data_IF_437630023691
#
_entry.id   IF_437630023691
#
_cell.length_a   1.000
_cell.length_b   1.000
_cell.length_c   1.000
_cell.angle_alpha   90.00
_cell.angle_beta   90.00
_cell.angle_gamma   90.00
#
_symmetry.space_group_name_H-M   'P 1'
#
loop_
_entity.id
_entity.type
_entity.pdbx_description
1 polymer ?
#
# COMPACT_ATOMS: atom_id res chain seq x y z
N UNK A 1 -16.35 -19.24 -12.97
CA UNK A 1 -15.46 -19.69 -14.24
C UNK A 1 -14.30 -19.93 -14.15
N UNK A 2 -13.73 -20.98 -14.42
CA UNK A 2 -12.56 -20.17 -15.05
C UNK A 2 -11.91 -19.66 -16.08
N UNK A 3 -11.07 -19.04 -15.54
CA UNK A 3 -10.43 -18.14 -17.09
C UNK A 3 -10.07 -18.57 -18.30
N UNK A 4 -10.29 -18.56 -19.08
CA UNK A 4 -9.68 -19.29 -20.63
C UNK A 4 -8.27 -18.84 -20.86
N UNK A 5 -7.45 -19.57 -20.56
CA UNK A 5 -5.82 -19.07 -20.94
C UNK A 5 -6.02 -19.14 -22.19
N UNK A 6 -5.13 -17.75 -22.40
CA UNK A 6 -4.51 -16.32 -22.95
C UNK A 6 -4.82 -15.24 -23.06
N UNK A 7 -6.27 -14.80 -22.69
CA UNK A 7 -6.54 -13.62 -22.89
C UNK A 7 -7.25 -13.16 -22.10
N UNK A 8 -7.14 -11.58 -21.23
CA UNK A 8 -8.24 -11.21 -20.33
C UNK A 8 -8.25 -9.84 -20.89
N UNK A 9 -9.79 -8.78 -20.40
CA UNK A 9 -9.57 -7.88 -21.03
C UNK A 9 -8.78 -6.47 -20.15
N UNK A 10 -9.09 -7.14 -19.14
CA UNK A 10 -8.29 -6.04 -18.04
C UNK A 10 -7.34 -7.08 -17.01
N UNK A 11 -6.24 -6.48 -17.28
CA UNK A 11 -5.08 -6.83 -16.36
C UNK A 11 -4.53 -6.34 -15.51
N UNK A 12 -4.60 -6.64 -14.47
CA UNK A 12 -4.08 -5.36 -13.19
C UNK A 12 -2.48 -6.45 -12.66
N UNK A 13 -1.73 -5.59 -12.38
CA UNK A 13 -0.41 -5.99 -11.71
C UNK A 13 -0.63 -5.17 -10.39
N UNK A 14 -0.59 -5.87 -9.36
CA UNK A 14 -0.19 -5.41 -8.13
C UNK A 14 -1.70 -5.38 -7.52
N UNK A 15 -1.41 -5.75 -5.86
CA UNK A 15 -2.11 -6.42 -5.23
C UNK A 15 -2.47 -5.15 -3.68
N UNK A 16 -1.84 -3.80 -4.15
CA UNK A 16 -1.75 -2.82 -3.17
C UNK A 16 -3.51 -2.01 -3.39
N UNK A 17 -3.84 -1.55 -2.18
CA UNK A 17 -4.94 -0.48 -2.16
C UNK A 17 -5.94 0.04 -3.74
N UNK A 18 -4.73 0.61 -4.72
CA UNK A 18 -5.38 1.10 -5.54
C UNK A 18 -5.63 0.25 -7.23
N UNK A 19 -4.78 -1.30 -6.64
CA UNK A 19 -4.58 -2.42 -7.41
C UNK A 19 -5.95 -2.99 -7.18
N UNK A 20 -6.26 -3.64 -6.00
CA UNK A 20 -7.80 -3.97 -5.48
C UNK A 20 -8.89 -2.89 -5.59
N UNK A 21 -8.53 -1.98 -5.55
CA UNK A 21 -9.64 -0.66 -6.47
C UNK A 21 -9.79 -0.81 -8.00
N UNK A 22 -9.13 -1.13 -8.51
CA UNK A 22 -9.37 -1.33 -9.79
C UNK A 22 -9.80 -2.58 -10.16
N UNK A 23 -9.20 -3.68 -9.90
CA UNK A 23 -9.59 -4.68 -9.82
C UNK A 23 -11.04 -5.41 -9.95
N UNK A 24 -12.00 -4.78 -8.81
CA UNK A 24 -12.87 -5.09 -7.92
C UNK A 24 -13.74 -3.90 -8.86
N UNK A 25 -13.53 -2.66 -9.39
CA UNK A 25 -14.13 -1.90 -9.63
C UNK A 25 -14.39 -2.14 -11.45
N UNK A 26 -13.49 -2.58 -12.03
CA UNK A 26 -13.56 -2.94 -13.23
C UNK A 26 -14.72 -4.36 -13.22
N UNK A 27 -14.46 -5.40 -12.35
CA UNK A 27 -15.07 -6.46 -11.82
C UNK A 27 -16.97 -6.52 -11.75
N UNK A 28 -16.82 -5.39 -10.91
CA UNK A 28 -18.49 -4.48 -10.80
C UNK A 28 -19.16 -4.35 -12.14
N UNK A 29 -18.62 -3.74 -12.78
CA UNK A 29 -18.65 -3.24 -14.44
C UNK A 29 -19.42 -4.34 -15.59
N UNK A 30 -19.06 -4.98 -14.87
CA UNK A 30 -19.07 -6.39 -15.64
C UNK A 30 -17.71 -6.71 -16.25
N UNK A 31 -17.09 -6.25 -16.03
CA UNK A 31 -15.62 -7.03 -17.24
C UNK A 31 -14.92 -7.84 -16.23
N UNK A 32 -14.06 -8.95 -17.36
CA UNK A 32 -13.41 -10.03 -17.27
C UNK A 32 -12.20 -9.35 -16.44
N UNK A 33 -11.57 -9.58 -15.33
CA UNK A 33 -10.72 -9.07 -14.93
C UNK A 33 -9.63 -10.16 -13.95
N UNK A 34 -7.93 -9.65 -14.33
CA UNK A 34 -7.05 -10.54 -13.60
C UNK A 34 -6.05 -9.52 -13.14
N UNK A 35 -6.63 -9.84 -11.76
CA UNK A 35 -5.37 -9.63 -10.35
C UNK A 35 -4.21 -10.02 -10.49
N UNK A 36 -2.92 -10.12 -10.43
CA UNK A 36 -1.76 -10.85 -10.30
C UNK A 36 -1.15 -9.92 -9.28
N UNK A 37 -0.81 -10.61 -8.08
CA UNK A 37 -0.07 -10.38 -7.04
C UNK A 37 1.19 -10.79 -6.59
N UNK A 38 2.54 -10.64 -6.01
CA UNK A 38 4.02 -11.18 -5.85
C UNK A 38 3.34 -12.04 -4.69
N UNK A 39 2.75 -11.69 -3.89
CA UNK A 39 2.82 -12.54 -2.34
C UNK A 39 1.39 -12.22 -2.15
N UNK A 40 0.78 -13.40 -1.14
CA UNK A 40 -0.30 -13.75 -0.45
C UNK A 40 -1.67 -12.77 -0.09
N UNK A 41 -0.64 -12.14 -0.01
CA UNK A 41 -1.78 -10.75 0.82
C UNK A 41 -2.31 -9.32 -0.02
N UNK A 42 -3.39 -8.92 0.46
CA UNK A 42 -3.72 -7.82 -0.50
C UNK A 42 -4.68 -6.51 -0.13
N UNK A 43 -4.12 -5.20 -0.33
CA UNK A 43 -4.41 -4.01 0.41
C UNK A 43 -2.66 -3.03 0.09
N UNK A 44 -1.88 -4.44 0.02
CA UNK A 44 -0.30 -3.47 0.15
C UNK A 44 -0.10 -2.62 1.50
N UNK A 45 -0.07 -1.04 1.10
CA UNK A 45 0.45 -0.47 2.28
C UNK A 45 -0.47 -0.84 3.63
N UNK A 46 -1.31 -0.72 3.48
CA UNK A 46 -2.42 -0.87 4.66
C UNK A 46 -2.81 -2.13 4.88
N UNK A 47 -2.13 -3.03 4.93
CA UNK A 47 -2.36 -4.82 5.26
C UNK A 47 -0.55 -5.39 5.52
N UNK A 48 -0.51 -5.54 4.01
CA UNK A 48 1.11 -6.30 4.38
C UNK A 48 2.40 -5.29 4.34
N UNK A 49 2.07 -4.00 4.24
CA UNK A 49 3.15 -3.12 4.77
C UNK A 49 3.09 -2.25 6.43
N UNK A 50 1.76 -3.09 6.80
CA UNK A 50 0.95 -2.65 8.36
C UNK A 50 0.79 -1.00 8.41
N UNK A 51 0.68 -0.48 7.45
CA UNK A 51 0.34 1.30 7.45
C UNK A 51 -1.00 1.44 8.01
N UNK A 52 -1.64 0.52 8.95
CA UNK A 52 -3.29 0.55 9.19
C UNK A 52 -3.84 1.78 9.97
N UNK A 53 -3.14 2.96 9.75
CA UNK A 53 -3.51 4.10 10.56
C UNK A 53 -3.39 4.82 9.11
N UNK A 54 -4.40 5.03 8.12
CA UNK A 54 -4.43 5.97 7.17
C UNK A 54 -4.93 7.05 7.30
N UNK A 55 -3.89 8.52 6.64
CA UNK A 55 -4.54 9.63 6.69
C UNK A 55 -5.80 10.02 5.83
N UNK A 56 -6.70 10.56 6.44
CA UNK A 56 -7.83 11.47 5.48
C UNK A 56 -8.85 12.08 5.99
N UNK A 57 -9.44 12.50 5.19
CA UNK A 57 -10.70 13.54 5.51
C UNK A 57 -11.65 12.70 6.22
N UNK A 58 -12.20 13.34 7.29
CA UNK A 58 -13.20 12.40 8.51
C UNK A 58 -14.51 12.36 7.57
N UNK A 59 -14.56 13.31 7.30
CA UNK A 59 -16.21 13.89 6.45
C UNK A 59 -16.14 12.76 5.16
N UNK A 60 -15.61 12.84 4.53
CA UNK A 60 -15.74 12.31 3.36
C UNK A 60 -15.20 11.16 2.62
N UNK A 61 -13.84 10.60 3.62
CA UNK A 61 -13.42 9.37 3.39
C UNK A 61 -14.91 7.98 3.99
N UNK A 62 -16.40 8.10 4.64
CA UNK A 62 -17.14 7.40 4.96
C UNK A 62 -17.75 7.50 3.48
N UNK A 63 -17.76 8.67 2.87
CA UNK A 63 -18.69 8.28 1.20
C UNK A 63 -17.81 8.08 -0.07
N UNK A 64 -16.54 7.97 0.21
CA UNK A 64 -15.41 7.33 -0.81
C UNK A 64 -15.55 6.21 -1.49
N UNK A 65 -16.08 5.87 -2.49
CA UNK A 65 -15.76 4.36 -2.90
C UNK A 65 -15.25 3.25 -2.41
N UNK A 66 -14.43 2.32 -3.15
CA UNK A 66 -14.01 1.46 -1.96
C UNK A 66 -13.63 1.56 -0.44
N UNK A 67 -13.17 2.70 -0.27
CA UNK A 67 -12.26 2.53 0.83
C UNK A 67 -13.44 3.64 1.83
N UNK A 68 -14.41 3.83 1.76
CA UNK A 68 -15.63 4.41 2.58
C UNK A 68 -16.43 2.55 2.60
N UNK A 69 -16.46 1.83 1.50
CA UNK A 69 -16.55 0.38 1.91
C UNK A 69 -16.28 -0.11 3.16
N UNK A 70 -14.72 0.08 2.74
CA UNK A 70 -13.70 -0.55 3.44
C UNK A 70 -14.08 -0.41 5.22
N UNK A 71 -13.92 1.10 5.27
CA UNK A 71 -13.93 1.32 6.81
C UNK A 71 -15.58 1.13 7.22
N UNK A 72 -16.38 0.84 6.32
CA UNK A 72 -18.02 0.93 6.60
C UNK A 72 -17.67 -1.09 7.75
N UNK A 73 -16.95 -1.79 6.81
CA UNK A 73 -17.00 -2.85 6.90
C UNK A 73 -16.23 -3.34 7.96
N UNK A 74 -14.85 -2.48 8.38
CA UNK A 74 -13.75 -2.70 9.39
C UNK A 74 -15.07 -2.58 10.33
N UNK A 75 -15.76 -0.86 10.67
CA UNK A 75 -16.47 -0.77 12.10
C UNK A 75 -17.20 -1.98 12.48
N UNK A 76 -18.39 -2.80 10.98
CA UNK A 76 -19.15 -3.83 11.54
C UNK A 76 -18.59 -5.31 11.74
N UNK A 77 -16.89 -5.10 11.63
CA UNK A 77 -16.35 -6.82 11.86
C UNK A 77 -15.58 -6.67 13.12
N UNK A 78 -15.08 -4.84 13.55
CA UNK A 78 -14.81 -4.95 14.64
C UNK A 78 -15.25 -4.74 15.98
N UNK A 79 -14.87 -5.38 17.18
CA UNK A 79 -15.93 -5.20 18.52
C UNK A 79 -15.69 -4.08 18.93
N UNK A 80 -14.64 -3.17 19.02
CA UNK A 80 -14.33 -1.99 19.25
C UNK A 80 -14.22 -1.10 18.30
N UNK A 81 -14.78 -1.22 17.45
CA UNK A 81 -14.61 -0.33 16.15
C UNK A 81 -13.22 -0.17 15.50
N UNK A 82 -13.20 1.15 15.10
CA UNK A 82 -11.61 1.71 14.59
C UNK A 82 -11.24 2.80 15.78
N UNK A 83 -10.12 2.53 15.83
CA UNK A 83 -9.24 3.29 16.51
C UNK A 83 -8.87 4.73 16.32
N UNK A 84 -8.83 5.79 17.32
CA UNK A 84 -8.57 7.24 16.85
C UNK A 84 -7.22 6.77 17.62
N UNK A 85 -5.90 7.44 16.97
CA UNK A 85 -4.91 7.64 17.25
C UNK A 85 -4.18 9.11 16.69
N UNK A 86 -2.66 9.45 17.00
CA UNK A 86 -2.18 10.62 16.45
C UNK A 86 -2.48 10.78 14.97
N UNK A 87 -2.38 9.83 14.18
CA UNK A 87 -1.71 9.77 12.70
C UNK A 87 -3.43 9.29 12.19
N UNK A 88 -4.13 9.02 12.95
CA UNK A 88 -5.87 8.69 11.71
C UNK A 88 -6.55 8.75 12.73
N UNK A 89 -7.44 9.02 12.48
CA UNK A 89 -8.80 8.16 12.77
C UNK A 89 -9.31 7.02 12.42
N UNK A 90 -9.10 6.39 11.91
CA UNK A 90 -9.28 5.11 11.15
C UNK A 90 -8.25 4.07 11.39
N UNK A 91 -7.90 3.82 12.58
CA UNK A 91 -7.03 2.50 12.85
C UNK A 91 -7.31 1.34 13.09
N UNK A 92 -7.08 0.71 11.97
CA UNK A 92 -7.66 -0.93 12.65
C UNK A 92 -6.58 -1.68 12.52
N UNK A 93 -6.32 -3.12 12.45
CA UNK A 93 -5.49 -4.02 12.29
C UNK A 93 -5.55 -4.54 11.10
N UNK A 94 -4.07 -4.81 10.32
CA UNK A 94 -3.92 -4.81 9.07
C UNK A 94 -4.50 -6.37 8.77
N UNK A 95 -4.51 -7.78 9.25
CA UNK A 95 -5.25 -9.04 8.89
C UNK A 95 -6.72 -8.43 9.00
N UNK A 96 -7.43 -7.64 9.83
CA UNK A 96 -8.80 -7.81 9.36
C UNK A 96 -9.48 -7.07 7.92
N UNK A 97 -8.44 -5.54 7.85
CA UNK A 97 -8.58 -5.31 6.21
C UNK A 97 -8.44 -6.02 5.31
N UNK A 98 -7.39 -7.24 5.28
CA UNK A 98 -6.99 -8.21 4.44
C UNK A 98 -7.78 -9.37 3.85
N UNK A 99 -8.16 -9.19 5.28
CA UNK A 99 -9.51 -10.54 4.61
C UNK A 99 -10.99 -10.13 4.31
N UNK A 100 -11.04 -8.75 4.74
CA UNK A 100 -12.24 -8.08 3.95
C UNK A 100 -12.13 -8.05 2.67
N UNK A 101 -10.79 -7.63 2.17
CA UNK A 101 -10.20 -7.35 0.77
C UNK A 101 -10.41 -8.87 -0.19
N UNK A 102 -9.98 -9.54 0.65
CA UNK A 102 -9.76 -11.21 0.42
C UNK A 102 -10.72 -11.52 -0.12
N UNK A 103 -12.24 -11.76 1.09
CA UNK A 103 -13.41 -12.08 0.46
C UNK A 103 -14.02 -11.17 -0.87
N UNK A 104 -13.96 -9.71 -0.87
CA UNK A 104 -14.64 -9.31 -1.70
C UNK A 104 -14.06 -9.63 -2.73
N UNK A 105 -12.69 -9.65 -2.89
CA UNK A 105 -11.85 -10.54 -4.06
C UNK A 105 -12.18 -11.72 -4.98
N UNK A 106 -12.45 -12.62 -3.86
CA UNK A 106 -12.87 -14.15 -3.97
C UNK A 106 -14.66 -14.36 -4.20
N UNK A 107 -15.35 -13.11 -3.82
CA UNK A 107 -16.76 -13.30 -3.87
C UNK A 107 -17.38 -12.39 -5.40
N UNK A 108 -16.14 -11.66 -6.15
CA UNK A 108 -16.51 -10.82 -7.68
C UNK A 108 -16.19 -11.87 -8.63
N UNK A 109 -17.57 -11.97 -9.30
CA UNK A 109 -17.70 -12.86 -10.12
C UNK A 109 -17.31 -13.27 -11.53
N UNK A 110 -16.73 -11.50 -11.80
CA UNK A 110 -15.87 -11.37 -12.67
C UNK A 110 -14.27 -11.15 -12.74
N UNK A 111 -14.01 -11.65 -11.23
CA UNK A 111 -12.02 -11.35 -10.40
C UNK A 111 -11.93 -12.59 -10.56
N UNK A 112 -10.53 -12.72 -11.41
CA UNK A 112 -10.02 -13.74 -10.92
C UNK A 112 -8.54 -13.16 -10.11
N UNK A 113 -7.86 -13.55 -9.61
CA UNK A 113 -6.87 -13.69 -8.27
C UNK A 113 -6.04 -14.50 -8.40
N UNK A 114 -4.28 -14.09 -8.90
CA UNK A 114 -3.45 -15.25 -9.08
C UNK A 114 -2.56 -14.34 -8.18
N UNK A 115 -2.53 -15.16 -6.70
CA UNK A 115 -0.76 -14.70 -5.97
C UNK A 115 0.32 -15.59 -6.37
N UNK A 116 1.48 -15.09 -5.72
CA UNK A 116 2.59 -16.07 -6.30
C UNK A 116 3.37 -15.42 -7.16
N UNK A 117 2.81 -14.66 -8.33
CA UNK A 117 3.19 -14.21 -9.78
C UNK A 117 4.08 -13.06 -9.55
N UNK A 118 5.23 -13.69 -10.42
CA UNK A 118 5.66 -12.60 -10.67
C UNK A 118 5.89 -11.94 -12.15
N UNK A 119 5.90 -10.59 -12.46
CA UNK A 119 6.06 -10.14 -13.72
C UNK A 119 7.16 -10.33 -14.24
N UNK A 120 7.57 -10.89 -15.83
CA UNK A 120 8.99 -11.62 -16.43
C UNK A 120 8.95 -9.95 -17.43
N UNK A 121 7.75 -9.80 -17.95
CA UNK A 121 8.04 -8.91 -19.35
C UNK A 121 6.53 -8.52 -19.87
N UNK A 122 6.75 -7.03 -20.23
CA UNK A 122 5.81 -6.64 -20.91
C UNK A 122 5.91 -6.78 -22.47
N UNK A 123 5.11 -6.99 -23.13
CA UNK A 123 5.03 -6.67 -25.10
C UNK A 123 4.25 -5.94 -25.18
N UNK A 124 5.41 -4.57 -25.77
CA UNK A 124 4.22 -3.44 -26.93
C UNK A 124 3.92 -4.36 -28.49
N UNK A 125 3.34 -3.40 -29.13
CA UNK A 125 2.78 -3.54 -30.01
C UNK A 125 2.39 -1.76 -30.81
N UNK A 126 3.53 -1.13 -30.97
CA UNK A 126 3.66 -0.08 -30.94
C UNK A 126 3.17 0.54 -30.36
N UNK A 127 2.40 1.23 -29.89
CA UNK A 127 2.25 2.42 -28.41
C UNK A 127 1.60 1.43 -27.54
N UNK A 128 1.33 0.07 -27.95
CA UNK A 128 0.06 -0.63 -27.22
C UNK A 128 0.45 -1.60 -26.31
N UNK A 129 0.39 -1.56 -24.76
CA UNK A 129 0.60 -2.95 -24.41
C UNK A 129 0.05 -4.30 -25.12
N UNK A 130 0.61 -5.16 -25.13
CA UNK A 130 -0.68 -6.23 -25.29
C UNK A 130 -0.39 -7.69 -25.10
N UNK A 131 0.62 -7.78 -24.51
CA UNK A 131 0.93 -8.97 -23.67
C UNK A 131 1.76 -8.89 -22.36
N UNK A 132 1.87 -9.86 -21.27
CA UNK A 132 2.63 -9.74 -20.13
C UNK A 132 2.67 -11.30 -20.16
N UNK A 133 4.05 -11.52 -19.72
CA UNK A 133 4.46 -12.98 -19.80
C UNK A 133 4.30 -12.83 -18.13
N UNK A 134 4.33 -13.82 -17.26
CA UNK A 134 3.80 -13.65 -15.83
C UNK A 134 4.61 -15.30 -15.35
N UNK A 135 5.59 -15.42 -14.07
CA UNK A 135 5.67 -16.91 -13.92
C UNK A 135 4.95 -16.60 -12.73
N UNK A 136 4.09 -18.34 -12.59
CA UNK A 136 3.70 -19.04 -11.38
C UNK A 136 3.83 -20.24 -10.99
N UNK A 137 4.40 -20.32 -10.07
CA UNK A 137 4.40 -21.87 -9.80
C UNK A 137 5.65 -22.27 -10.30
N UNK A 138 6.62 -21.62 -10.78
CA UNK A 138 7.94 -21.82 -11.58
C UNK A 138 7.75 -21.77 -12.62
N UNK A 139 6.44 -21.60 -13.91
CA UNK A 139 6.61 -21.96 -15.35
C UNK A 139 5.35 -20.49 -15.94
N UNK A 140 6.17 -20.33 -16.61
CA UNK A 140 5.92 -18.96 -17.37
C UNK A 140 4.54 -19.29 -18.20
N UNK A 141 3.38 -18.13 -18.13
CA UNK A 141 2.46 -17.95 -18.89
C UNK A 141 2.45 -16.73 -19.30
N UNK A 142 2.17 -16.42 -20.41
CA UNK A 142 1.73 -15.43 -21.35
C UNK A 142 0.18 -15.08 -21.27
N UNK A 143 -0.16 -13.78 -21.32
CA UNK A 143 -1.17 -13.74 -20.83
C UNK A 143 -1.44 -12.49 -21.83
N UNK A 144 -2.35 -12.06 -22.77
CA UNK A 144 -2.79 -10.95 -23.57
C UNK A 144 -4.15 -10.01 -23.16
N UNK A 145 -4.30 -8.68 -23.62
CA UNK A 145 -4.95 -8.33 -22.39
C UNK A 145 -5.50 -7.08 -23.28
N UNK A 146 -6.39 -6.26 -22.99
CA UNK A 146 -6.85 -5.26 -23.95
C UNK A 146 -6.20 -3.71 -23.02
N UNK A 147 -6.30 -4.05 -21.59
CA UNK A 147 -6.02 -2.49 -21.02
C UNK A 147 -5.34 -3.45 -19.75
N UNK A 148 -4.07 -2.54 -19.56
CA UNK A 148 -3.34 -2.96 -18.41
C UNK A 148 -3.66 -1.62 -17.56
N UNK A 149 -3.55 -2.04 -16.10
CA UNK A 149 -3.96 -0.99 -14.83
C UNK A 149 -2.17 -1.50 -13.67
N UNK A 150 -1.89 -0.76 -14.00
CA UNK A 150 -0.79 -1.08 -12.90
C UNK A 150 -0.85 -0.17 -11.59
N UNK A 151 -0.91 -1.11 -10.54
CA UNK A 151 -1.10 -1.64 -9.23
C UNK A 151 0.18 -1.70 -8.36
N UNK A 152 0.93 -2.18 -8.78
CA UNK A 152 2.49 -2.45 -8.22
C UNK A 152 3.18 -0.92 -7.29
N UNK A 153 3.56 -1.49 -6.38
CA UNK A 153 4.02 -0.68 -5.51
C UNK A 153 5.03 0.42 -5.34
N UNK A 154 6.25 -0.24 -6.69
CA UNK A 154 7.22 0.43 -7.21
C UNK A 154 7.42 1.29 -8.37
N UNK A 155 5.86 0.47 -9.13
CA UNK A 155 6.32 1.09 -10.42
C UNK A 155 7.18 0.23 -11.16
N UNK A 156 7.31 -0.92 -11.08
CA UNK A 156 7.62 -1.98 -11.40
C UNK A 156 7.31 -2.05 -13.10
N UNK A 157 6.02 -2.16 -13.33
CA UNK A 157 5.73 -2.01 -14.80
C UNK A 157 5.68 -0.93 -15.54
N UNK A 158 6.08 0.14 -15.48
CA UNK A 158 6.94 1.03 -16.18
C UNK A 158 7.76 0.84 -16.57
N UNK A 159 9.20 0.53 -15.89
CA UNK A 159 10.01 -0.10 -16.38
C UNK A 159 10.17 -1.19 -17.32
N UNK A 160 9.38 -2.18 -17.06
CA UNK A 160 9.00 -3.37 -17.81
C UNK A 160 8.54 -2.72 -19.39
N UNK A 161 7.87 -2.27 -19.32
CA UNK A 161 6.78 -1.74 -20.72
C UNK A 161 7.90 0.06 -21.83
N UNK A 162 9.06 -0.02 -20.41
CA UNK A 162 9.84 1.17 -20.98
C UNK A 162 8.92 2.26 -20.95
N UNK A 163 8.41 2.92 -20.07
CA UNK A 163 7.27 3.67 -20.02
C UNK A 163 8.23 5.03 -19.37
N UNK A 164 7.87 5.87 -20.06
CA UNK A 164 8.95 7.14 -19.62
C UNK A 164 8.31 7.64 -18.15
N UNK A 165 9.39 7.74 -17.01
CA UNK A 165 9.30 7.75 -15.79
C UNK A 165 10.04 8.71 -15.41
N UNK A 166 9.53 9.60 -13.76
CA UNK A 166 10.70 10.36 -13.51
C UNK A 166 11.32 9.34 -11.96
N UNK A 167 12.59 9.94 -11.44
CA UNK A 167 12.83 8.88 -10.25
C UNK A 167 13.31 10.58 -9.43
N UNK A 168 12.98 10.84 -8.47
CA UNK A 168 13.43 11.94 -7.34
C UNK A 168 12.75 13.29 -7.57
N UNK A 169 13.12 14.01 -7.35
CA UNK A 169 12.77 15.54 -6.83
C UNK A 169 12.51 16.19 -8.67
N UNK A 170 11.22 16.44 -8.59
CA UNK A 170 10.81 17.50 -9.39
C UNK A 170 11.06 18.81 -9.05
N UNK A 171 11.52 19.63 -9.63
CA UNK A 171 10.97 21.14 -9.43
C UNK A 171 10.16 22.08 -9.37
N UNK A 172 9.61 22.78 -8.88
CA UNK A 172 8.35 23.57 -9.13
C UNK A 172 8.16 24.46 -10.16
N UNK A 173 9.20 24.60 -10.85
CA UNK A 173 9.05 25.55 -12.21
C UNK A 173 8.75 24.82 -13.11
N UNK A 174 8.80 23.19 -12.90
CA UNK A 174 8.53 22.04 -13.79
C UNK A 174 7.34 21.51 -14.44
N UNK A 175 6.64 21.70 -13.20
CA UNK A 175 5.03 21.31 -12.93
C UNK A 175 3.95 22.53 -12.38
N UNK A 176 4.26 23.11 -11.57
CA UNK A 176 4.02 24.58 -10.64
C UNK A 176 3.39 24.33 -9.65
N UNK A 177 3.78 23.04 -8.94
CA UNK A 177 3.68 22.21 -7.72
C UNK A 177 3.84 23.32 -6.86
N UNK A 178 3.31 23.97 -5.56
CA UNK A 178 3.56 25.01 -4.56
C UNK A 178 4.37 24.13 -3.67
N UNK A 179 4.31 23.03 -3.65
CA UNK A 179 5.50 22.21 -2.50
C UNK A 179 6.72 21.80 -2.92
N UNK A 180 7.10 21.82 -4.28
CA UNK A 180 7.92 21.20 -4.82
C UNK A 180 9.05 22.16 -4.76
N UNK A 181 10.39 21.40 -4.87
CA UNK A 181 11.43 22.78 -4.53
C UNK A 181 11.65 23.40 -5.38
N UNK A 182 12.38 24.73 -5.20
CA UNK A 182 12.83 25.43 -6.46
C UNK A 182 13.70 24.92 -7.30
N UNK A 183 13.88 25.43 -8.24
CA UNK A 183 15.20 25.10 -9.03
C UNK A 183 16.53 25.34 -8.66
N UNK A 184 16.63 26.74 -7.71
CA UNK A 184 18.08 26.81 -6.83
C UNK A 184 17.86 26.20 -5.54
N UNK A 185 16.57 25.45 -4.86
CA UNK A 185 16.84 24.52 -3.96
C UNK A 185 17.69 22.87 -4.48
N UNK A 186 16.83 22.67 -5.76
CA UNK A 186 17.25 20.98 -5.94
C UNK A 186 19.15 21.36 -6.18
N UNK A 187 19.74 22.30 -6.00
CA UNK A 187 21.45 22.63 -6.27
C UNK A 187 21.70 21.63 -4.70
N UNK A 188 21.17 21.84 -3.88
CA UNK A 188 21.77 21.20 -2.29
C UNK A 188 22.00 19.82 -2.59
N UNK A 189 23.05 19.33 -2.62
CA UNK A 189 24.02 17.77 -2.18
C UNK A 189 22.70 16.94 -1.91
N UNK A 190 21.95 17.13 -0.65
CA UNK A 190 20.92 16.85 -0.12
C UNK A 190 19.88 16.12 -0.82
N UNK A 191 19.24 16.52 -2.23
CA UNK A 191 18.28 15.91 -3.04
C UNK A 191 19.26 15.09 -4.38
N UNK A 192 20.25 15.59 -4.60
CA UNK A 192 21.32 14.24 -5.06
C UNK A 192 21.36 12.71 -4.27
N UNK A 193 21.46 13.50 -3.10
CA UNK A 193 21.69 12.12 -2.65
C UNK A 193 21.32 11.20 -1.36
N UNK A 194 19.53 11.87 -1.51
CA UNK A 194 17.96 11.42 -1.12
C UNK A 194 17.16 12.07 -1.87
N UNK A 195 17.29 10.68 -3.64
CA UNK A 195 16.45 10.99 -4.51
C UNK A 195 15.19 10.50 -3.89
N UNK A 196 15.01 9.86 -3.34
CA UNK A 196 13.67 9.10 -2.97
C UNK A 196 13.31 9.27 -1.31
N UNK A 197 12.02 8.52 -0.75
CA UNK A 197 12.03 8.53 0.10
C UNK A 197 12.78 7.63 1.19
N UNK A 198 13.35 7.62 2.00
CA UNK A 198 13.93 6.55 2.98
C UNK A 198 12.52 5.58 3.36
N UNK A 199 12.60 4.01 3.33
CA UNK A 199 11.87 3.54 3.63
C UNK A 199 11.85 3.12 4.75
N UNK A 200 10.72 2.93 5.91
CA UNK A 200 10.22 3.21 6.96
C UNK A 200 9.85 1.41 7.20
N UNK A 201 10.00 1.20 8.07
CA UNK A 201 9.91 -0.24 8.94
C UNK A 201 8.46 0.54 10.10
N UNK A 202 7.58 -0.54 9.83
CA UNK A 202 6.57 -0.52 10.40
C UNK A 202 6.82 -1.81 11.42
N UNK A 203 6.57 -1.97 12.89
CA UNK A 203 6.45 -3.05 13.91
C UNK A 203 5.49 -2.63 14.47
N UNK A 204 4.73 -3.80 14.56
CA UNK A 204 3.13 -4.21 15.13
C UNK A 204 3.50 -5.08 16.60
N UNK A 205 2.74 -4.41 17.48
CA UNK A 205 3.00 -4.87 19.19
C UNK A 205 2.29 -5.28 19.55
N UNK A 206 1.90 -5.86 20.67
CA UNK A 206 0.67 -6.06 21.27
C UNK A 206 1.01 -5.77 22.76
N UNK A 207 -0.02 -5.21 23.30
CA UNK A 207 0.28 -4.58 24.80
C UNK A 207 -0.16 -5.49 25.63
N UNK A 208 0.50 -5.84 26.43
CA UNK A 208 0.43 -6.63 27.90
C UNK A 208 0.17 -6.37 29.03
N UNK A 209 0.20 -5.21 29.20
CA UNK A 209 0.13 -4.82 30.43
C UNK A 209 1.25 -4.26 31.15
N UNK A 210 1.34 -3.39 32.36
CA UNK A 210 1.59 -2.63 32.56
C UNK A 210 3.58 -2.73 32.14
N UNK A 211 4.07 -1.56 31.56
CA UNK A 211 5.11 -1.52 31.18
C UNK A 211 6.46 -1.12 32.05
N UNK A 212 7.68 -1.84 32.58
CA UNK A 212 8.24 -1.98 33.15
C UNK A 212 9.49 -1.07 31.83
N UNK A 213 10.05 0.08 32.63
CA UNK A 213 11.66 0.54 31.71
C UNK A 213 12.64 -0.71 31.68
N UNK A 214 13.43 -1.03 30.64
CA UNK A 214 14.28 -1.29 30.84
C UNK A 214 15.34 -0.79 32.27
N UNK A 215 16.33 -1.15 32.91
CA UNK A 215 17.28 -0.53 34.02
C UNK A 215 18.05 0.25 33.25
N UNK A 216 19.13 -0.04 32.15
CA UNK A 216 19.26 0.83 31.01
C UNK A 216 18.76 0.90 29.71
N UNK A 217 19.12 1.80 28.97
CA UNK A 217 18.62 2.09 27.81
C UNK A 217 19.59 1.21 27.17
N UNK A 218 18.68 0.79 26.02
CA UNK A 218 19.68 -0.18 25.25
C UNK A 218 20.40 0.41 23.98
N UNK A 219 21.46 0.78 24.27
CA UNK A 219 22.14 1.52 22.48
C UNK A 219 22.16 0.01 21.35
N UNK A 220 21.93 0.95 20.24
CA UNK A 220 22.26 2.52 19.80
C UNK A 220 21.07 2.69 19.63
N UNK A 221 19.97 2.60 20.53
CA UNK A 221 18.21 3.09 20.25
C UNK A 221 17.98 3.97 21.34
N UNK A 222 19.40 4.51 22.21
CA UNK A 222 19.11 5.28 23.02
C UNK A 222 19.15 7.24 22.64
N UNK A 223 20.16 7.26 21.78
CA UNK A 223 20.28 8.24 21.00
C UNK A 223 18.70 8.58 19.76
N UNK A 224 18.56 7.84 18.98
CA UNK A 224 17.42 7.77 17.91
C UNK A 224 16.18 8.53 18.59
N UNK A 225 16.41 8.07 20.00
CA UNK A 225 14.35 8.48 20.85
C UNK A 225 14.46 9.58 21.89
N UNK A 226 15.92 10.59 21.88
CA UNK A 226 16.06 11.02 22.79
C UNK A 226 15.50 12.68 22.97
N UNK A 227 15.25 12.89 21.40
CA UNK A 227 14.70 14.15 21.48
C UNK A 227 12.77 13.88 21.34
N UNK A 228 12.71 12.41 21.08
CA UNK A 228 11.43 12.23 21.75
C UNK A 228 11.11 11.63 22.99
N UNK A 229 11.49 11.30 23.67
CA UNK A 229 11.75 11.18 25.36
C UNK A 229 11.46 12.44 25.49
N UNK A 230 12.33 13.33 25.14
CA UNK A 230 12.55 14.83 26.46
C UNK A 230 11.15 15.73 25.99
N UNK A 231 10.54 15.15 25.07
CA UNK A 231 8.88 15.69 24.61
C UNK A 231 7.90 15.42 24.83
N UNK A 232 8.15 13.99 24.91
CA UNK A 232 6.64 12.98 25.44
C UNK A 232 6.76 12.04 26.23
N UNK A 233 5.98 11.71 27.03
CA UNK A 233 6.12 10.50 28.09
C UNK A 233 6.02 9.27 26.70
N UNK A 234 6.09 7.71 27.76
CA UNK A 234 6.21 6.93 26.86
C UNK A 234 4.66 6.53 26.72
N UNK A 235 3.99 6.64 28.22
CA UNK A 235 2.15 6.10 26.99
C UNK A 235 1.73 7.36 25.92
N UNK A 236 2.26 8.62 26.09
CA UNK A 236 2.01 9.38 25.26
C UNK A 236 2.72 8.77 23.08
N UNK A 237 3.93 8.71 23.61
CA UNK A 237 4.24 7.70 22.41
C UNK A 237 4.02 6.41 21.64
N UNK A 238 3.21 5.42 22.75
CA UNK A 238 2.77 4.63 22.72
C UNK A 238 1.62 4.89 21.90
N UNK A 239 0.85 6.09 22.61
CA UNK A 239 -0.55 6.16 21.98
C UNK A 239 -0.93 6.46 20.05
N UNK A 240 0.69 7.05 20.00
CA UNK A 240 0.59 7.41 18.64
C UNK A 240 -0.20 6.96 17.29
N UNK A 241 0.73 4.93 17.47
CA UNK A 241 0.08 4.22 16.30
C UNK A 241 -1.13 3.45 17.03
N UNK A 242 -1.74 3.63 18.35
CA UNK A 242 -2.69 2.84 18.90
C UNK A 242 -3.53 2.11 17.90
N UNK A 243 -4.22 0.80 17.85
CA UNK A 243 -5.02 0.22 17.21
C UNK A 243 -5.81 -0.63 18.21
N UNK A 244 -7.46 -1.06 17.05
CA UNK A 244 -8.32 -1.98 17.91
C UNK A 244 -7.26 -3.16 18.97
N UNK A 245 -7.97 -3.94 20.23
CA UNK A 245 -7.65 -4.74 20.82
C UNK A 245 -5.85 -4.54 21.05
N UNK A 246 -5.81 -3.38 21.69
CA UNK A 246 -4.18 -2.77 22.53
C UNK A 246 -3.40 -3.62 21.42
N UNK A 247 -3.60 -3.48 20.48
CA UNK A 247 -2.29 -3.68 19.07
C UNK A 247 -1.58 -2.01 19.37
N UNK A 248 -0.32 -2.22 18.75
CA UNK A 248 0.44 -0.85 18.88
C UNK A 248 0.90 -1.17 16.96
N UNK A 249 0.94 0.22 16.32
CA UNK A 249 1.66 0.34 15.34
C UNK A 249 3.01 1.43 15.50
N UNK A 250 3.89 1.07 15.08
CA UNK A 250 5.36 1.54 15.25
C UNK A 250 6.00 2.20 13.88
N UNK A 251 5.12 3.07 13.38
CA UNK A 251 5.83 3.86 12.06
C UNK A 251 6.18 4.51 12.37
N UNK A 252 7.70 5.00 12.56
CA UNK A 252 8.37 6.30 13.31
C UNK A 252 9.62 6.32 12.14
N UNK A 253 9.05 7.49 11.48
CA UNK A 253 10.38 7.98 10.30
C UNK A 253 11.55 8.46 10.94
N UNK A 254 12.15 7.52 11.09
CA UNK A 254 14.17 8.20 11.16
C UNK A 254 14.43 9.25 10.55
#
# INVERSE_FOLDING_TARGET
MAFQQGHVPVLVIGGGIGGCGAALQCARSGVETLLVTPGPWTGGRITSGGVSAPDGNELSAWQSGLWGALLRQLRLELPDGLDHNWVSCFGFRPQQAESILQRWIREARRLSWWSGVEVLSLERNGDQLSKAVLQRNGEPITISFDVLVDGSELGDSLALADIPHRLGWDSQQQWGEPSAPSAEALKDPFFEREPVQSPTWVIHGQWQGPWTPPEQPVEPFSALFKGCADRFSLPQLLSYGRLPGQQLMLNWPL
#
